data_IF_427692328663
#
_entry.id   IF_427692328663
#
_cell.length_a   1.000
_cell.length_b   1.000
_cell.length_c   1.000
_cell.angle_alpha   90.00
_cell.angle_beta   90.00
_cell.angle_gamma   90.00
#
_symmetry.space_group_name_H-M   'P 1'
#
loop_
_entity.id
_entity.type
_entity.pdbx_description
1 polymer ?
#
# COMPACT_ATOMS: atom_id res chain seq x y z
N UNK A 1 6.79 32.65 16.42
CA UNK A 1 5.48 31.73 15.32
C UNK A 1 4.90 31.63 14.70
N UNK A 2 4.84 31.35 13.15
CA UNK A 2 4.53 31.45 12.26
C UNK A 2 3.10 31.02 12.27
N UNK A 3 1.80 32.32 12.20
CA UNK A 3 0.89 31.32 12.22
C UNK A 3 0.64 30.86 10.47
N UNK A 4 -0.07 29.51 10.51
CA UNK A 4 0.11 28.59 9.37
C UNK A 4 -1.32 29.29 8.47
N UNK A 5 -1.14 30.26 7.73
CA UNK A 5 -2.40 30.29 6.84
C UNK A 5 -2.85 28.63 6.41
N UNK A 6 -4.18 28.20 6.38
CA UNK A 6 -4.20 26.99 5.70
C UNK A 6 -5.01 27.99 4.81
N UNK A 7 -4.00 27.55 3.58
CA UNK A 7 -4.94 27.97 2.21
C UNK A 7 -5.76 26.15 2.09
N UNK A 8 -7.04 26.42 1.66
CA UNK A 8 -8.09 25.52 1.08
C UNK A 8 -7.30 24.98 -0.21
N UNK A 9 -6.68 25.22 -0.97
CA UNK A 9 -6.07 24.65 -2.43
C UNK A 9 -7.40 23.40 -2.53
N UNK A 10 -7.98 23.70 -3.92
CA UNK A 10 -8.76 23.01 -4.55
C UNK A 10 -8.38 21.87 -5.54
N UNK A 11 -7.42 21.02 -4.61
CA UNK A 11 -7.49 19.96 -4.70
C UNK A 11 -8.59 18.60 -5.81
N UNK A 12 -10.18 19.41 -5.43
CA UNK A 12 -11.06 18.71 -6.47
C UNK A 12 -11.48 19.57 -7.52
N UNK A 13 -10.45 20.66 -8.04
CA UNK A 13 -11.08 21.11 -9.41
C UNK A 13 -11.33 20.06 -10.70
N UNK A 14 -10.52 18.84 -10.26
CA UNK A 14 -11.01 17.59 -11.22
C UNK A 14 -12.25 17.40 -10.64
N UNK A 15 -12.83 17.54 -9.83
CA UNK A 15 -14.53 17.41 -9.33
C UNK A 15 -15.45 17.96 -9.87
N UNK A 16 -15.24 19.59 -10.73
CA UNK A 16 -15.56 20.72 -11.86
C UNK A 16 -15.43 21.35 -10.81
N UNK A 17 -14.92 22.16 -9.82
CA UNK A 17 -14.27 23.03 -9.16
C UNK A 17 -13.46 24.12 -9.60
N UNK A 18 -13.61 25.74 -9.30
CA UNK A 18 -12.81 26.85 -9.72
C UNK A 18 -11.72 26.75 -9.04
N UNK A 19 -11.00 27.95 -9.40
CA UNK A 19 -9.89 28.01 -8.53
C UNK A 19 -9.60 28.76 -6.43
N UNK A 20 -8.95 28.14 -6.05
CA UNK A 20 -9.12 28.10 -4.49
C UNK A 20 -8.89 29.39 -3.92
N UNK A 21 -10.01 29.36 -2.85
CA UNK A 21 -10.20 30.77 -2.14
C UNK A 21 -9.68 30.44 -0.53
N UNK A 22 -9.10 31.08 0.19
CA UNK A 22 -8.11 31.28 1.29
C UNK A 22 -9.15 31.32 2.26
N UNK A 23 -9.30 30.69 3.14
CA UNK A 23 -10.01 30.41 4.81
C UNK A 23 -9.22 30.87 6.14
N UNK A 24 -9.26 31.89 6.83
CA UNK A 24 -8.83 31.66 8.15
C UNK A 24 -9.30 31.22 8.91
N UNK A 25 -8.39 30.08 9.72
CA UNK A 25 -9.17 29.40 11.30
C UNK A 25 -9.32 30.33 12.18
N UNK A 26 -10.30 30.40 12.88
CA UNK A 26 -10.49 30.95 14.36
C UNK A 26 -10.69 29.28 15.17
N UNK A 27 -9.75 29.61 16.03
CA UNK A 27 -9.83 28.71 16.83
C UNK A 27 -11.28 27.87 17.78
N UNK A 28 -12.37 26.84 17.76
CA UNK A 28 -12.77 26.48 18.34
C UNK A 28 -13.38 26.89 19.76
N UNK A 29 -13.95 27.33 20.56
CA UNK A 29 -14.74 27.42 22.05
C UNK A 29 -15.33 26.32 22.31
N UNK A 30 -15.08 25.65 23.43
CA UNK A 30 -15.18 24.32 24.05
C UNK A 30 -16.81 24.64 24.53
N UNK A 31 -17.80 23.62 23.87
CA UNK A 31 -19.25 23.35 24.39
C UNK A 31 -18.96 22.58 25.66
N UNK A 32 -19.75 22.88 26.80
CA UNK A 32 -20.12 21.73 27.51
C UNK A 32 -20.72 20.38 27.41
N UNK A 33 -20.40 19.59 28.53
CA UNK A 33 -21.51 18.05 28.08
C UNK A 33 -22.62 18.43 29.56
N UNK A 34 -23.67 18.07 28.77
CA UNK A 34 -24.86 17.77 29.50
C UNK A 34 -25.16 16.43 29.11
N UNK A 35 -25.70 15.69 30.42
CA UNK A 35 -25.48 15.04 30.90
C UNK A 35 -26.57 13.82 30.18
N UNK A 36 -26.49 12.81 30.60
CA UNK A 36 -27.86 11.04 30.85
C UNK A 36 -28.93 11.43 31.08
N UNK A 37 -29.63 11.12 30.18
CA UNK A 37 -31.38 10.63 31.17
C UNK A 37 -31.33 8.62 30.29
N UNK A 38 -32.01 7.92 31.61
CA UNK A 38 -32.04 6.42 30.87
C UNK A 38 -33.85 6.42 30.80
N UNK A 39 -34.22 5.89 29.95
CA UNK A 39 -35.67 5.13 30.13
C UNK A 39 -35.59 4.06 29.00
N UNK A 40 -36.13 2.89 30.19
CA UNK A 40 -36.70 1.96 29.56
C UNK A 40 -36.93 1.06 28.50
N UNK A 41 -36.29 -0.13 28.63
CA UNK A 41 -37.38 -1.04 27.55
C UNK A 41 -38.53 -1.74 27.96
N UNK A 42 -39.65 -1.52 27.10
CA UNK A 42 -40.24 -2.13 26.54
C UNK A 42 -40.92 -3.20 26.00
N UNK A 43 -41.10 -4.56 25.82
CA UNK A 43 -40.95 -5.81 24.46
C UNK A 43 -42.20 -5.12 24.09
N UNK A 44 -41.95 -5.58 22.76
CA UNK A 44 -43.51 -5.42 21.99
C UNK A 44 -43.78 -6.81 21.55
N UNK A 45 -45.10 -7.51 21.59
CA UNK A 45 -45.64 -8.59 21.26
C UNK A 45 -45.56 -8.49 19.53
N UNK A 46 -45.59 -9.37 19.15
CA UNK A 46 -45.52 -9.88 17.71
C UNK A 46 -47.13 -9.63 16.83
N UNK A 47 -46.62 -8.67 16.17
CA UNK A 47 -48.05 -8.47 15.05
C UNK A 47 -47.91 -9.55 14.04
N UNK A 48 -49.26 -9.57 13.23
CA UNK A 48 -49.19 -9.98 12.19
C UNK A 48 -48.64 -10.25 11.37
N UNK A 49 -47.77 -11.28 10.46
CA UNK A 49 -47.74 -11.01 8.87
C UNK A 49 -48.31 -10.15 7.89
N UNK A 50 -47.60 -9.27 8.12
CA UNK A 50 -48.29 -7.80 6.90
C UNK A 50 -47.69 -8.09 5.33
N UNK A 51 -48.76 -8.43 4.38
CA UNK A 51 -48.68 -8.59 3.32
C UNK A 51 -47.78 -7.45 2.49
N UNK A 52 -46.46 -7.89 2.01
CA UNK A 52 -45.94 -6.11 1.07
C UNK A 52 -46.55 -6.43 -0.02
N UNK A 53 -47.37 -5.11 -0.35
CA UNK A 53 -47.92 -4.62 -1.46
C UNK A 53 -48.00 -3.64 -2.65
N UNK A 54 -47.12 -3.13 -3.54
CA UNK A 54 -46.48 -2.06 -4.06
C UNK A 54 -47.74 -1.95 -4.99
N UNK A 55 -47.90 -0.13 -5.88
CA UNK A 55 -48.46 -0.44 -6.82
C UNK A 55 -47.79 1.01 -7.56
N UNK A 56 -48.45 1.82 -8.85
CA UNK A 56 -47.79 2.48 -9.30
C UNK A 56 -47.72 3.96 -8.87
N UNK A 57 -48.45 4.17 -7.77
CA UNK A 57 -48.59 5.69 -6.61
C UNK A 57 -47.32 5.17 -5.80
N UNK A 58 -46.63 4.31 -5.52
CA UNK A 58 -45.83 3.83 -4.55
C UNK A 58 -44.37 4.96 -4.40
N UNK A 59 -44.35 5.46 -3.58
CA UNK A 59 -42.65 6.10 -3.48
C UNK A 59 -41.85 5.72 -2.72
N UNK A 60 -40.56 5.96 -3.13
CA UNK A 60 -39.43 5.39 -2.58
C UNK A 60 -39.09 6.98 -1.71
N UNK A 61 -38.44 7.58 -0.59
CA UNK A 61 -38.01 8.39 0.37
C UNK A 61 -36.76 8.13 0.98
N UNK A 62 -35.74 8.72 0.26
CA UNK A 62 -33.98 8.24 0.29
C UNK A 62 -33.15 9.77 -0.10
N UNK A 63 -32.22 9.85 1.06
CA UNK A 63 -31.69 10.95 0.64
C UNK A 63 -32.56 12.64 0.88
N UNK A 64 -33.16 12.53 1.04
CA UNK A 64 -34.07 13.80 2.04
C UNK A 64 -35.34 13.86 -0.06
N UNK A 65 -35.23 13.11 -1.03
CA UNK A 65 -36.09 13.19 -2.21
C UNK A 65 -37.31 11.98 -1.98
N UNK A 66 -38.49 12.11 -2.64
CA UNK A 66 -39.20 11.36 -3.17
C UNK A 66 -39.13 10.91 -4.31
N UNK A 67 -38.85 9.65 -4.44
CA UNK A 67 -38.95 9.25 -5.79
C UNK A 67 -40.16 8.40 -6.47
N UNK A 68 -40.20 8.46 -7.57
CA UNK A 68 -41.67 7.03 -7.64
C UNK A 68 -40.72 5.73 -7.85
N UNK A 69 -41.89 5.08 -7.30
CA UNK A 69 -41.12 3.54 -8.00
C UNK A 69 -40.98 2.85 -9.32
N UNK A 70 -42.05 3.75 -10.39
CA UNK A 70 -41.98 3.95 -11.78
C UNK A 70 -40.74 4.01 -12.58
N UNK A 71 -39.95 4.76 -11.89
CA UNK A 71 -38.14 5.01 -11.81
C UNK A 71 -37.78 3.99 -11.98
N UNK A 72 -38.03 3.11 -11.45
CA UNK A 72 -37.37 1.36 -10.78
C UNK A 72 -38.23 0.71 -11.35
N UNK A 73 -39.11 0.69 -11.73
CA UNK A 73 -39.70 -0.76 -12.28
C UNK A 73 -41.02 -0.42 -13.44
N UNK A 74 -41.42 -0.80 -14.36
CA UNK A 74 -42.50 -0.91 -15.30
C UNK A 74 -43.89 -0.45 -14.69
N UNK A 75 -45.02 -0.39 -15.16
CA UNK A 75 -46.19 -0.23 -14.86
C UNK A 75 -46.81 -1.64 -15.21
N UNK A 76 -46.16 -2.64 -15.93
CA UNK A 76 -46.63 -3.55 -15.98
C UNK A 76 -45.84 -4.34 -14.96
N UNK A 77 -44.55 -4.21 -14.67
CA UNK A 77 -43.77 -5.20 -13.73
C UNK A 77 -43.94 -4.92 -12.47
N UNK A 78 -45.24 -3.81 -11.99
CA UNK A 78 -45.33 -3.21 -10.83
C UNK A 78 -46.87 -4.08 -10.87
N UNK A 79 -47.86 -4.48 -12.07
CA UNK A 79 -49.30 -5.26 -11.67
C UNK A 79 -48.55 -6.44 -11.71
N UNK A 80 -48.38 -7.25 -12.80
CA UNK A 80 -47.63 -8.33 -13.00
C UNK A 80 -46.61 -9.11 -12.57
N UNK A 81 -45.49 -8.51 -11.91
CA UNK A 81 -44.71 -9.47 -11.08
C UNK A 81 -43.36 -9.28 -12.20
N UNK A 82 -41.96 -9.39 -11.37
CA UNK A 82 -41.48 -9.38 -13.08
C UNK A 82 -40.47 -10.85 -13.36
N UNK A 83 -40.16 -11.36 -14.58
CA UNK A 83 -40.14 -12.87 -15.20
C UNK A 83 -38.86 -13.47 -13.91
N UNK A 84 -39.47 -14.65 -13.92
CA UNK A 84 -38.41 -15.67 -13.12
C UNK A 84 -37.73 -16.38 -14.41
N UNK A 85 -36.23 -16.07 -14.35
CA UNK A 85 -35.33 -16.51 -15.21
C UNK A 85 -35.28 -17.81 -14.94
N UNK A 86 -35.84 -18.91 -15.20
CA UNK A 86 -35.76 -20.01 -15.20
C UNK A 86 -35.01 -20.82 -15.47
N UNK A 87 -33.58 -20.73 -14.46
CA UNK A 87 -32.41 -21.78 -14.09
C UNK A 87 -33.03 -23.97 -14.23
N UNK A 88 -34.11 -24.08 -15.23
CA UNK A 88 -34.29 -25.77 -15.36
C UNK A 88 -35.01 -26.09 -16.43
N UNK A 89 -34.43 -27.31 -17.21
CA UNK A 89 -35.47 -27.96 -18.29
C UNK A 89 -36.84 -28.04 -18.19
N UNK A 90 -37.87 -27.13 -18.25
CA UNK A 90 -39.16 -27.19 -18.53
C UNK A 90 -39.75 -26.00 -19.61
N UNK A 91 -40.94 -27.06 -20.50
CA UNK A 91 -41.81 -26.18 -21.23
C UNK A 91 -42.04 -24.83 -21.93
N UNK A 92 -41.91 -24.28 -23.17
CA UNK A 92 -41.85 -23.13 -23.67
C UNK A 92 -43.25 -22.60 -23.53
N UNK A 93 -44.21 -22.38 -22.17
CA UNK A 93 -45.60 -21.94 -22.99
C UNK A 93 -45.86 -21.21 -21.47
N UNK A 94 -45.44 -20.93 -20.65
CA UNK A 94 -46.07 -20.35 -19.63
C UNK A 94 -44.76 -19.13 -19.46
N UNK A 95 -44.73 -18.11 -19.38
CA UNK A 95 -43.72 -17.06 -18.47
C UNK A 95 -44.43 -17.05 -17.15
N UNK A 96 -43.73 -17.43 -15.98
CA UNK A 96 -43.79 -17.26 -14.78
C UNK A 96 -43.61 -15.78 -13.92
N UNK A 97 -44.24 -15.02 -13.38
CA UNK A 97 -43.60 -13.91 -13.26
C UNK A 97 -43.78 -13.80 -11.08
N UNK A 98 -42.74 -13.35 -11.08
CA UNK A 98 -42.61 -13.39 -9.10
C UNK A 98 -43.26 -11.83 -8.45
N UNK A 99 -43.59 -11.92 -7.85
CA UNK A 99 -44.18 -10.29 -7.33
C UNK A 99 -42.54 -9.67 -6.83
N UNK A 100 -42.63 -8.32 -6.88
CA UNK A 100 -41.93 -7.34 -6.19
C UNK A 100 -41.40 -7.70 -4.82
N UNK A 101 -40.25 -7.99 -4.71
CA UNK A 101 -40.37 -7.98 -3.60
C UNK A 101 -39.35 -6.88 -2.88
N UNK A 102 -39.22 -6.92 -1.48
CA UNK A 102 -38.64 -5.56 -0.70
C UNK A 102 -36.93 -4.94 -1.51
N UNK A 103 -36.53 -6.47 -1.55
CA UNK A 103 -34.85 -6.49 -1.74
C UNK A 103 -34.86 -6.76 -3.58
N UNK A 104 -35.80 -7.16 -4.24
CA UNK A 104 -35.72 -6.17 -5.45
C UNK A 104 -35.80 -4.67 -5.31
N UNK A 105 -36.50 -4.21 -4.82
CA UNK A 105 -36.61 -2.82 -5.06
C UNK A 105 -35.11 -1.95 -4.53
N UNK A 106 -34.49 -2.94 -3.29
CA UNK A 106 -33.24 -2.22 -2.37
C UNK A 106 -32.53 -2.79 -3.33
N UNK A 107 -32.03 -3.68 -4.51
CA UNK A 107 -31.35 -3.87 -5.06
C UNK A 107 -30.92 -3.07 -6.62
N UNK A 108 -32.50 -2.81 -7.18
CA UNK A 108 -32.64 -1.58 -8.05
C UNK A 108 -31.91 0.40 -7.21
N UNK A 109 -32.54 0.10 -6.46
CA UNK A 109 -31.90 1.43 -5.70
C UNK A 109 -29.81 1.44 -5.27
N UNK A 110 -29.44 -0.02 -5.04
CA UNK A 110 -28.11 0.38 -5.10
C UNK A 110 -27.30 0.58 -6.20
N UNK A 111 -27.81 0.65 -7.41
CA UNK A 111 -27.15 0.84 -9.04
C UNK A 111 -27.02 2.35 -8.43
N UNK A 112 -27.78 3.37 -8.27
CA UNK A 112 -28.10 4.45 -8.05
C UNK A 112 -27.41 5.32 -6.54
N UNK A 113 -27.35 4.45 -5.17
CA UNK A 113 -27.34 4.68 -4.26
C UNK A 113 -26.30 3.75 -3.62
N UNK A 114 -25.17 3.03 -3.80
CA UNK A 114 -24.71 2.08 -3.49
C UNK A 114 -23.96 1.86 -2.02
N UNK A 115 -24.64 2.74 -1.35
CA UNK A 115 -24.61 2.41 0.42
C UNK A 115 -25.49 1.74 0.73
N UNK A 116 -26.69 1.30 0.08
CA UNK A 116 -28.34 0.63 0.29
C UNK A 116 -27.76 -1.01 -0.09
N UNK A 117 -26.83 -1.34 0.47
CA UNK A 117 -26.18 -2.41 -0.04
C UNK A 117 -27.03 -3.65 1.53
N UNK A 118 -27.72 -5.27 1.01
CA UNK A 118 -27.92 -6.06 1.68
C UNK A 118 -27.66 -5.88 3.08
N UNK A 119 -26.16 -5.91 3.54
CA UNK A 119 -25.90 -5.87 5.10
C UNK A 119 -26.09 -4.85 6.02
N UNK A 120 -26.07 -3.55 4.87
CA UNK A 120 -26.46 -1.81 5.98
C UNK A 120 -27.81 -1.30 5.74
N UNK A 121 -28.87 -2.01 5.00
CA UNK A 121 -30.00 -1.41 4.76
C UNK A 121 -31.02 -2.38 5.54
N UNK A 122 -31.94 -1.90 6.23
CA UNK A 122 -33.41 -1.82 6.07
C UNK A 122 -34.39 -1.55 5.74
N UNK A 123 -35.04 -2.21 4.40
CA UNK A 123 -36.09 -1.15 3.95
C UNK A 123 -37.06 -1.19 4.80
N UNK A 124 -37.89 -0.49 4.94
CA UNK A 124 -39.05 -0.16 5.89
C UNK A 124 -40.39 0.37 4.94
N UNK A 125 -41.67 -0.73 5.08
CA UNK A 125 -42.45 0.15 3.75
C UNK A 125 -43.46 0.75 4.97
N UNK A 126 -43.99 1.95 4.74
CA UNK A 126 -45.28 2.47 5.66
C UNK A 126 -46.29 2.53 4.39
N UNK A 127 -47.34 2.04 4.89
CA UNK A 127 -48.84 1.41 4.34
C UNK A 127 -49.36 2.76 4.16
N UNK A 128 -49.57 3.59 5.07
CA UNK A 128 -50.71 4.26 5.02
C UNK A 128 -50.24 5.36 4.46
N UNK A 129 -48.53 5.75 3.74
CA UNK A 129 -48.42 7.04 3.04
C UNK A 129 -48.05 6.28 1.29
N UNK A 130 -48.22 5.08 1.48
CA UNK A 130 -47.20 4.26 0.44
C UNK A 130 -46.43 4.24 -0.21
N UNK A 131 -44.99 4.60 0.98
CA UNK A 131 -43.55 5.09 1.06
C UNK A 131 -42.94 4.02 1.70
N UNK A 132 -41.59 4.02 0.70
CA UNK A 132 -40.75 2.77 1.25
C UNK A 132 -39.52 3.71 1.56
N UNK A 133 -38.98 3.88 2.86
CA UNK A 133 -37.91 4.03 3.09
C UNK A 133 -36.90 3.08 3.37
N UNK A 134 -35.35 3.46 2.73
CA UNK A 134 -33.96 2.74 3.11
C UNK A 134 -33.55 3.22 3.99
N UNK A 135 -33.00 2.46 5.14
CA UNK A 135 -32.84 3.10 6.50
C UNK A 135 -31.28 2.15 6.55
N UNK A 136 -30.42 3.20 6.96
CA UNK A 136 -29.07 2.71 6.61
C UNK A 136 -29.08 2.24 8.37
N UNK A 137 -28.34 1.09 8.81
CA UNK A 137 -28.05 0.49 9.61
C UNK A 137 -26.62 0.79 10.00
N UNK A 138 -26.26 0.98 11.81
CA UNK A 138 -25.05 0.78 12.06
C UNK A 138 -24.15 -0.53 11.70
N UNK A 139 -22.95 -0.31 11.06
CA UNK A 139 -21.86 -0.84 10.77
C UNK A 139 -21.21 -2.11 11.92
N UNK A 140 -21.76 -2.89 11.89
CA UNK A 140 -20.49 -4.06 12.63
C UNK A 140 -19.22 -3.52 12.24
N UNK A 141 -18.34 -3.17 13.51
CA UNK A 141 -17.07 -2.80 13.41
C UNK A 141 -16.34 -4.47 13.03
N UNK A 142 -15.65 -3.80 11.64
CA UNK A 142 -15.03 -5.03 10.91
C UNK A 142 -15.45 -5.81 9.35
N UNK A 143 -16.39 -5.07 9.30
CA UNK A 143 -17.31 -5.39 7.95
C UNK A 143 -16.63 -4.97 6.37
N UNK A 144 -16.01 -5.70 5.88
CA UNK A 144 -14.99 -5.53 4.73
C UNK A 144 -16.15 -5.23 3.50
N UNK A 145 -16.54 -4.38 2.87
CA UNK A 145 -17.51 -4.32 1.74
C UNK A 145 -16.51 -4.28 0.39
N UNK A 146 -16.56 -5.44 -0.27
CA UNK A 146 -15.33 -5.63 -1.32
C UNK A 146 -15.77 -4.79 -2.73
N UNK A 147 -17.02 -3.55 -2.59
CA UNK A 147 -17.30 -3.43 -3.99
C UNK A 147 -17.28 -1.24 -4.01
N UNK A 148 -16.49 -0.76 -2.73
CA UNK A 148 -16.79 0.89 -2.76
C UNK A 148 -16.28 1.27 -3.12
N UNK A 149 -15.04 1.13 -3.07
CA UNK A 149 -13.93 2.52 -3.55
C UNK A 149 -13.67 2.17 -4.95
N UNK A 150 -12.81 3.18 -5.17
CA UNK A 150 -12.50 3.67 -7.00
C UNK A 150 -10.86 3.57 -6.39
N UNK A 151 -9.77 3.12 -7.12
CA UNK A 151 -8.02 3.42 -7.08
C UNK A 151 -7.93 3.77 -8.63
N UNK A 152 -7.94 4.59 -8.61
CA UNK A 152 -7.12 5.86 -9.86
C UNK A 152 -5.56 6.06 -10.07
N UNK A 153 -5.19 5.95 -11.17
CA UNK A 153 -3.62 6.13 -11.31
C UNK A 153 -3.88 7.95 -11.74
N UNK A 154 -4.80 8.43 -12.30
CA UNK A 154 -4.77 9.99 -12.08
C UNK A 154 -5.53 10.57 -11.96
N UNK A 155 -5.89 11.90 -11.81
CA UNK A 155 -7.30 12.85 -11.27
C UNK A 155 -8.01 12.81 -12.15
N UNK A 156 -7.57 12.37 -13.88
CA UNK A 156 -8.84 12.68 -15.05
C UNK A 156 -9.54 11.06 -15.24
N UNK A 157 -8.90 9.64 -15.03
CA UNK A 157 -9.57 8.72 -14.67
C UNK A 157 -10.32 8.57 -13.42
N UNK A 158 -9.88 9.22 -12.50
CA UNK A 158 -11.24 9.22 -10.83
C UNK A 158 -12.25 10.60 -11.57
N UNK A 159 -11.81 11.41 -12.65
CA UNK A 159 -12.89 12.30 -12.41
C UNK A 159 -14.08 11.78 -13.93
N UNK A 160 -13.54 10.66 -14.63
CA UNK A 160 -14.18 10.35 -15.62
C UNK A 160 -15.42 8.74 -15.03
N UNK A 161 -14.65 8.13 -13.80
CA UNK A 161 -14.67 7.12 -13.40
C UNK A 161 -15.18 7.27 -12.41
N UNK A 162 -16.21 8.10 -11.79
CA UNK A 162 -16.10 9.00 -10.22
C UNK A 162 -16.93 8.05 -9.39
N UNK A 163 -16.62 8.05 -8.50
CA UNK A 163 -16.98 7.30 -7.39
C UNK A 163 -16.92 8.29 -6.18
N UNK A 164 -17.90 7.58 -4.70
CA UNK A 164 -17.82 8.59 -4.09
C UNK A 164 -16.46 8.16 -2.89
N UNK A 165 -16.39 7.40 -3.13
CA UNK A 165 -14.97 7.01 -2.02
C UNK A 165 -13.44 6.48 -3.12
N UNK A 166 -12.54 6.86 -3.26
CA UNK A 166 -11.33 7.12 -4.38
C UNK A 166 -10.20 7.35 -3.62
N UNK A 167 -9.31 6.69 -3.94
CA UNK A 167 -7.82 6.47 -3.83
C UNK A 167 -6.72 6.80 -5.10
N UNK A 168 -6.38 8.03 -4.72
CA UNK A 168 -5.25 8.33 -6.17
C UNK A 168 -3.91 8.86 -5.42
N UNK A 169 -2.84 8.20 -5.69
CA UNK A 169 -1.44 9.16 -5.78
C UNK A 169 -1.21 10.05 -6.38
N UNK A 170 -0.26 11.10 -5.95
CA UNK A 170 0.21 12.30 -6.03
C UNK A 170 1.86 12.59 -6.47
N UNK A 171 1.77 13.53 -6.96
CA UNK A 171 3.40 13.86 -7.35
C UNK A 171 4.26 14.19 -5.78
N UNK A 172 3.98 13.93 -4.46
CA UNK A 172 4.66 14.10 -3.60
C UNK A 172 4.81 12.61 -3.28
N UNK A 173 4.42 11.27 -4.08
CA UNK A 173 4.92 10.14 -3.42
C UNK A 173 3.62 9.77 -2.69
N UNK A 174 2.97 10.19 -2.07
CA UNK A 174 1.90 9.76 -1.59
C UNK A 174 0.26 9.55 -2.37
N UNK A 175 -0.53 8.35 -1.26
CA UNK A 175 -1.87 8.32 -1.70
C UNK A 175 -2.40 9.08 -1.03
N UNK A 176 -3.49 9.47 -1.70
CA UNK A 176 -4.95 10.30 -0.79
C UNK A 176 -5.86 9.37 -1.28
N UNK A 177 -6.73 9.17 0.26
CA UNK A 177 -8.41 9.35 0.07
C UNK A 177 -8.98 10.15 -0.11
N UNK A 178 -9.65 10.45 -1.08
CA UNK A 178 -11.16 11.54 -1.44
C UNK A 178 -12.16 10.71 -1.05
N UNK A 179 -13.00 11.32 -0.09
CA UNK A 179 -14.54 11.27 -0.22
C UNK A 179 -15.44 12.00 -0.13
N UNK A 180 -15.77 12.18 -1.45
CA UNK A 180 -16.79 13.22 -2.14
C UNK A 180 -18.52 12.74 -2.17
N UNK A 181 -18.93 13.67 -1.23
CA UNK A 181 -20.29 13.54 -0.74
C UNK A 181 -21.27 14.49 -1.51
N UNK A 182 -22.65 14.85 -1.51
CA UNK A 182 -23.24 15.88 -1.81
C UNK A 182 -22.94 17.03 -1.35
N UNK A 183 -22.79 16.96 -0.14
CA UNK A 183 -22.62 18.13 1.01
C UNK A 183 -21.19 18.31 1.31
N UNK A 184 -19.87 17.55 0.69
CA UNK A 184 -18.63 17.96 1.01
C UNK A 184 -17.67 17.13 0.80
N UNK A 185 -16.55 17.51 0.13
CA UNK A 185 -15.40 16.55 -0.34
C UNK A 185 -14.38 16.47 0.60
N UNK A 186 -13.66 15.49 0.92
CA UNK A 186 -12.89 15.69 2.00
C UNK A 186 -11.55 14.54 1.49
N UNK A 187 -10.37 15.20 1.37
CA UNK A 187 -8.93 14.66 0.59
C UNK A 187 -8.20 14.54 1.75
N UNK A 188 -7.62 13.24 2.51
CA UNK A 188 -6.31 13.02 3.08
C UNK A 188 -5.60 12.39 3.12
N UNK A 189 -4.44 12.13 2.51
CA UNK A 189 -2.97 11.27 2.70
C UNK A 189 -3.68 9.95 3.78
N UNK A 190 -3.55 9.03 3.18
CA UNK A 190 -4.05 7.70 3.45
C UNK A 190 -2.86 7.06 4.08
N UNK A 191 -2.76 5.94 4.99
CA UNK A 191 -2.01 5.27 5.70
C UNK A 191 -2.21 3.96 5.23
N UNK A 192 -3.26 3.38 4.44
CA UNK A 192 -3.90 2.27 3.95
C UNK A 192 -4.59 2.18 2.66
N UNK A 193 -4.39 1.49 1.74
CA UNK A 193 -5.71 1.80 0.54
C UNK A 193 -6.17 -0.06 0.32
N UNK A 194 -7.36 0.03 0.90
CA UNK A 194 -8.20 -1.03 0.53
C UNK A 194 -8.08 -2.18 -0.68
N UNK A 195 -8.08 -3.07 -0.35
CA UNK A 195 -8.20 -4.40 -1.71
C UNK A 195 -6.69 -4.37 -2.32
N UNK A 196 -5.73 -3.47 -2.09
CA UNK A 196 -4.11 -3.69 -2.43
C UNK A 196 -3.28 -4.66 -1.71
N UNK A 197 -2.44 -5.51 -1.63
CA UNK A 197 -1.56 -5.95 -1.43
C UNK A 197 -0.83 -5.03 -0.60
N UNK A 198 -0.15 -5.23 0.56
CA UNK A 198 0.90 -4.58 1.64
C UNK A 198 2.46 -5.11 1.10
N UNK A 199 3.01 -3.98 0.26
CA UNK A 199 4.65 -4.12 -0.08
C UNK A 199 5.10 -3.67 1.02
N UNK A 200 6.70 -4.36 0.85
CA UNK A 200 7.57 -3.71 1.65
C UNK A 200 8.88 -3.01 1.01
N UNK A 201 9.17 -2.06 1.40
CA UNK A 201 10.33 -1.80 1.18
C UNK A 201 11.59 -2.81 1.54
N UNK A 202 12.78 -2.85 0.54
CA UNK A 202 14.05 -3.30 0.71
C UNK A 202 14.08 -4.01 -0.43
N UNK A 203 15.47 -4.54 -0.64
CA UNK A 203 16.68 -5.30 -1.38
C UNK A 203 16.56 -6.62 -1.41
N UNK A 204 16.43 -7.17 -2.81
CA UNK A 204 16.27 -8.65 -2.95
C UNK A 204 16.87 -9.14 -4.02
N UNK A 205 18.02 -9.49 -3.68
CA UNK A 205 19.05 -10.31 -4.50
C UNK A 205 18.74 -11.10 -5.78
N UNK A 206 18.82 -11.17 -6.74
CA UNK A 206 18.15 -12.19 -7.88
C UNK A 206 18.95 -13.09 -8.16
N UNK A 207 20.54 -13.18 -7.97
CA UNK A 207 21.40 -13.88 -7.87
C UNK A 207 21.78 -14.78 -6.35
N UNK A 208 22.80 -15.58 -6.92
CA UNK A 208 23.11 -16.38 -5.51
C UNK A 208 23.98 -15.12 -4.71
N UNK A 209 23.83 -15.62 -3.07
CA UNK A 209 25.37 -15.20 -2.06
C UNK A 209 26.49 -14.99 -2.99
N UNK A 210 27.45 -13.99 -3.05
CA UNK A 210 28.56 -13.82 -2.80
C UNK A 210 29.57 -14.61 -2.37
N UNK A 211 30.35 -15.64 -3.06
CA UNK A 211 30.81 -16.49 -1.98
C UNK A 211 31.96 -16.09 -1.35
N UNK A 212 32.22 -16.75 -0.57
CA UNK A 212 32.97 -15.98 0.76
C UNK A 212 34.86 -15.91 0.52
N UNK A 213 35.30 -17.11 -0.58
CA UNK A 213 36.42 -16.65 -1.08
C UNK A 213 36.38 -15.48 -1.97
N UNK A 214 36.00 -15.14 -2.47
CA UNK A 214 35.51 -13.33 -3.40
C UNK A 214 36.41 -12.66 -2.25
N UNK A 215 35.07 -12.39 -0.69
CA UNK A 215 35.59 -11.26 -0.28
C UNK A 215 36.91 -11.51 0.54
N UNK A 216 37.17 -12.83 1.20
CA UNK A 216 38.67 -12.95 1.54
C UNK A 216 39.37 -12.68 1.09
N UNK A 217 39.63 -13.37 -0.51
CA UNK A 217 40.49 -12.68 -1.75
C UNK A 217 40.74 -11.31 -1.58
N UNK A 218 39.66 -10.17 -1.33
CA UNK A 218 39.88 -8.88 -1.45
C UNK A 218 40.55 -8.70 -0.28
N UNK A 219 40.05 -9.26 0.67
CA UNK A 219 40.26 -8.61 2.44
C UNK A 219 42.29 -9.08 2.54
N UNK A 220 42.44 -10.16 1.87
CA UNK A 220 44.18 -10.32 2.05
C UNK A 220 44.92 -9.51 0.61
N UNK A 221 44.13 -8.83 -0.06
CA UNK A 221 44.57 -8.09 -1.09
C UNK A 221 44.60 -6.51 -0.26
N UNK A 222 43.41 -5.87 0.46
CA UNK A 222 43.42 -4.78 0.81
C UNK A 222 44.26 -5.27 2.45
N UNK A 223 44.49 -6.02 2.91
CA UNK A 223 45.49 -6.61 4.22
C UNK A 223 46.70 -5.78 3.69
N UNK A 224 47.29 -6.68 2.55
CA UNK A 224 48.67 -6.24 1.88
C UNK A 224 48.70 -4.91 1.62
N UNK A 225 47.84 -4.34 1.32
CA UNK A 225 47.80 -3.10 0.99
C UNK A 225 48.22 -2.11 2.01
N UNK A 226 47.10 -2.28 2.48
CA UNK A 226 46.98 -1.41 3.86
C UNK A 226 48.52 -1.89 4.98
N UNK A 227 49.01 -2.88 5.41
CA UNK A 227 50.13 -3.00 6.02
C UNK A 227 51.23 -2.61 5.18
N UNK A 228 51.76 -2.43 4.13
CA UNK A 228 52.85 -2.43 3.45
C UNK A 228 53.04 -0.73 3.04
N UNK A 229 51.81 -0.26 2.91
CA UNK A 229 51.56 1.17 2.14
C UNK A 229 50.78 2.19 2.67
N UNK A 230 49.95 1.47 3.98
CA UNK A 230 48.72 2.15 4.71
C UNK A 230 47.51 2.76 3.61
N UNK A 231 47.12 2.51 2.41
CA UNK A 231 46.60 2.47 1.68
C UNK A 231 45.07 2.24 1.03
N UNK A 232 44.16 2.33 0.78
CA UNK A 232 42.71 2.27 0.08
C UNK A 232 43.46 0.70 -0.66
N UNK A 233 42.02 0.41 -0.98
CA UNK A 233 42.01 -0.59 -2.45
C UNK A 233 40.68 -0.20 -3.05
N UNK A 234 40.62 -0.68 -4.18
CA UNK A 234 38.89 -0.74 -4.90
C UNK A 234 38.89 -2.03 -6.03
N UNK A 235 38.06 -2.51 -6.13
CA UNK A 235 37.67 -3.99 -6.68
C UNK A 235 36.27 -3.74 -7.26
N UNK A 236 35.95 -4.35 -8.26
CA UNK A 236 34.73 -4.56 -8.70
C UNK A 236 34.44 -6.65 -8.77
N UNK A 237 33.45 -6.49 -8.28
CA UNK A 237 32.59 -7.79 -8.68
C UNK A 237 31.93 -7.80 -9.77
N UNK A 238 31.94 -8.89 -10.41
CA UNK A 238 31.71 -9.37 -11.70
C UNK A 238 30.35 -10.65 -11.60
N UNK A 239 29.07 -10.54 -12.54
CA UNK A 239 28.52 -12.14 -12.19
C UNK A 239 28.30 -12.23 -14.04
N UNK A 240 28.70 -13.36 -14.28
CA UNK A 240 28.75 -13.96 -15.68
C UNK A 240 27.30 -14.91 -15.92
N UNK A 241 26.51 -14.77 -15.01
CA UNK A 241 25.19 -15.78 -15.09
C UNK A 241 25.10 -17.62 -14.52
N UNK A 242 26.78 -17.23 -13.98
CA UNK A 242 27.00 -18.83 -13.76
C UNK A 242 27.58 -18.75 -12.18
N UNK A 243 28.72 -17.55 -12.37
CA UNK A 243 29.39 -18.01 -10.63
C UNK A 243 30.08 -16.18 -10.85
N UNK A 244 30.35 -15.71 -9.80
CA UNK A 244 31.08 -14.20 -9.33
C UNK A 244 32.19 -14.16 -9.68
N UNK A 245 33.18 -13.15 -10.05
CA UNK A 245 34.30 -12.85 -10.25
C UNK A 245 34.87 -11.59 -9.58
N UNK A 246 36.32 -11.49 -9.09
CA UNK A 246 36.77 -10.25 -8.13
C UNK A 246 37.06 -9.87 -9.39
N UNK A 247 37.68 -8.33 -10.18
CA UNK A 247 38.06 -7.54 -11.18
C UNK A 247 39.33 -6.61 -9.99
N UNK A 248 40.31 -6.61 -10.05
CA UNK A 248 41.16 -5.20 -9.49
C UNK A 248 41.29 -4.54 -10.44
N UNK A 249 41.02 -3.50 -11.13
CA UNK A 249 41.08 -2.44 -12.25
C UNK A 249 42.24 -1.99 -11.79
N UNK A 250 42.95 -1.18 -12.70
CA UNK A 250 44.07 -0.55 -13.06
C UNK A 250 43.60 1.09 -11.47
N UNK A 251 44.70 1.10 -10.86
CA UNK A 251 44.08 2.29 -9.94
C UNK A 251 45.19 3.20 -9.20
N UNK A 252 44.97 4.51 -9.02
CA UNK A 252 45.99 5.33 -8.45
C UNK A 252 45.36 5.17 -6.44
N UNK A 253 46.27 4.25 -5.92
CA UNK A 253 45.70 4.58 -4.07
C UNK A 253 46.12 5.69 -3.08
N UNK A 254 45.39 6.17 -2.14
CA UNK A 254 46.52 6.47 -0.81
C UNK A 254 45.40 6.11 0.30
N UNK A 255 45.72 7.22 1.47
CA UNK A 255 45.30 6.59 2.40
C UNK A 255 43.56 6.83 2.45
N UNK A 256 43.35 7.58 1.69
CA UNK A 256 42.02 8.10 2.03
C UNK A 256 41.09 8.37 0.65
N UNK A 257 41.63 7.76 -0.32
CA UNK A 257 41.59 8.03 -1.84
C UNK A 257 41.86 6.95 -2.76
N UNK A 258 40.94 5.90 -3.61
CA UNK A 258 40.90 5.28 -4.81
C UNK A 258 40.38 5.69 -5.58
N UNK A 259 41.30 6.08 -7.07
CA UNK A 259 41.03 6.26 -8.00
C UNK A 259 41.57 5.47 -9.05
N UNK A 260 40.27 4.41 -9.45
CA UNK A 260 40.19 3.26 -10.52
C UNK A 260 40.51 3.99 -11.92
N UNK A 261 41.58 3.98 -12.47
CA UNK A 261 41.67 4.11 -14.15
C UNK A 261 40.15 3.75 -15.04
N UNK A 262 40.00 4.71 -15.40
CA UNK A 262 38.80 3.90 -16.90
C UNK A 262 39.44 3.63 -17.84
N UNK A 263 39.92 1.82 -17.19
CA UNK A 263 40.16 1.19 -18.55
C UNK A 263 38.89 1.03 -19.26
N UNK A 264 39.01 1.19 -20.67
CA UNK A 264 38.10 0.55 -21.61
C UNK A 264 37.95 -0.68 -22.04
N UNK A 265 37.89 -1.62 -20.56
CA UNK A 265 37.84 -2.87 -20.57
C UNK A 265 36.02 -3.00 -20.73
N UNK A 266 35.46 -3.28 -21.73
CA UNK A 266 34.32 -3.45 -21.66
C UNK A 266 34.29 -5.31 -21.77
N UNK A 267 33.60 -5.29 -20.51
CA UNK A 267 33.40 -6.53 -20.09
C UNK A 267 33.24 -7.58 -21.21
N UNK A 268 33.98 -8.75 -20.71
CA UNK A 268 34.02 -9.90 -22.38
C UNK A 268 31.75 -10.00 -21.94
N UNK A 269 31.20 -9.91 -23.31
CA UNK A 269 29.63 -9.57 -23.76
C UNK A 269 28.83 -10.04 -22.59
N UNK A 270 28.83 -10.89 -22.01
CA UNK A 270 28.16 -11.77 -21.05
C UNK A 270 28.15 -11.11 -19.80
N UNK A 271 29.43 -10.57 -19.07
CA UNK A 271 29.68 -10.02 -17.52
C UNK A 271 28.96 -9.13 -16.98
N UNK A 272 28.16 -8.73 -15.90
CA UNK A 272 27.67 -7.45 -15.36
C UNK A 272 28.04 -7.17 -14.36
N UNK A 273 28.96 -5.84 -13.96
CA UNK A 273 28.71 -5.32 -12.60
C UNK A 273 28.15 -5.58 -11.60
N UNK A 274 28.20 -6.17 -10.36
CA UNK A 274 27.18 -5.72 -9.72
C UNK A 274 27.34 -5.47 -7.93
N UNK A 275 28.67 -5.33 -7.76
CA UNK A 275 29.33 -4.73 -7.23
C UNK A 275 30.34 -3.64 -6.92
N UNK A 276 30.36 -2.55 -6.32
CA UNK A 276 31.99 -2.22 -6.04
C UNK A 276 32.20 -2.13 -4.72
N UNK A 277 33.51 -2.40 -4.81
CA UNK A 277 33.85 -2.64 -2.83
C UNK A 277 35.12 -1.77 -3.06
N UNK A 278 35.40 -1.27 -2.17
CA UNK A 278 36.84 -0.53 -1.61
C UNK A 278 36.93 -0.54 -0.19
N UNK A 279 38.55 -0.87 0.13
CA UNK A 279 38.58 -0.74 1.99
C UNK A 279 39.24 0.52 2.55
N UNK A 280 38.80 0.56 3.41
CA UNK A 280 39.25 1.88 4.37
C UNK A 280 40.37 1.40 5.84
N UNK A 281 41.32 0.65 4.54
CA UNK A 281 42.78 0.47 5.60
C UNK A 281 42.29 0.02 7.03
N UNK A 282 43.21 0.72 8.14
CA UNK A 282 42.90 0.65 9.43
C UNK A 282 41.47 1.28 9.86
N UNK A 283 41.14 2.50 9.22
CA UNK A 283 39.76 2.77 9.59
C UNK A 283 38.54 1.99 10.00
N UNK A 284 37.40 2.28 10.20
CA UNK A 284 36.13 1.91 10.81
C UNK A 284 35.54 1.46 9.08
N UNK A 285 35.24 0.83 9.04
CA UNK A 285 33.72 0.94 7.62
C UNK A 285 32.40 1.66 7.81
N UNK A 286 32.75 2.65 6.91
CA UNK A 286 31.94 3.51 6.96
C UNK A 286 31.30 3.87 5.55
N UNK A 287 30.56 4.98 4.97
CA UNK A 287 30.08 5.61 3.80
C UNK A 287 30.52 6.79 3.49
N UNK A 288 31.10 7.50 3.02
CA UNK A 288 31.89 8.94 2.99
C UNK A 288 30.73 9.70 2.01
N UNK A 289 31.26 11.21 2.67
CA UNK A 289 30.64 11.78 1.40
C UNK A 289 31.06 11.68 -0.44
N UNK A 290 31.87 11.40 -0.19
CA UNK A 290 33.05 11.55 -1.25
C UNK A 290 31.97 9.85 -1.99
N UNK A 291 32.19 8.77 -1.15
CA UNK A 291 31.23 7.58 -1.71
C UNK A 291 29.99 8.22 -2.16
N UNK A 292 28.89 8.70 -1.54
CA UNK A 292 27.67 9.26 -1.56
C UNK A 292 27.52 9.73 -3.37
N UNK A 293 28.44 10.80 -3.68
CA UNK A 293 28.91 11.43 -4.95
C UNK A 293 29.57 10.56 -6.01
N UNK A 294 30.11 9.16 -5.52
CA UNK A 294 30.49 8.13 -7.00
C UNK A 294 29.33 7.00 -6.63
N UNK A 295 28.37 7.17 -5.90
CA UNK A 295 27.61 5.89 -5.92
C UNK A 295 26.20 6.49 -6.41
N UNK A 296 26.16 5.84 -7.81
CA UNK A 296 24.76 6.77 -8.64
C UNK A 296 24.27 5.25 -9.05
N UNK A 297 25.04 4.54 -9.49
CA UNK A 297 24.51 3.23 -10.24
C UNK A 297 23.64 1.94 -9.46
N UNK A 298 22.32 1.47 -9.53
CA UNK A 298 21.59 0.67 -8.56
C UNK A 298 22.69 -0.97 -8.93
N UNK A 299 23.60 -0.51 -8.18
CA UNK A 299 24.55 -2.09 -7.78
C UNK A 299 24.64 -1.81 -6.61
N UNK A 300 25.45 -2.62 -6.33
CA UNK A 300 25.95 -2.74 -4.49
C UNK A 300 27.42 -2.06 -4.34
N UNK A 301 27.11 -1.88 -3.23
CA UNK A 301 28.54 -0.99 -2.64
C UNK A 301 28.65 -1.48 -1.73
N UNK A 302 29.99 -1.96 -1.30
CA UNK A 302 30.37 -2.30 0.24
C UNK A 302 32.32 -1.70 0.56
N UNK A 303 32.10 -1.49 1.96
CA UNK A 303 33.67 -0.95 2.49
C UNK A 303 33.98 -2.33 3.86
N UNK A 304 34.99 -2.14 3.07
CA UNK A 304 35.71 -2.86 4.05
C UNK A 304 36.73 -2.34 5.12
N UNK A 305 36.70 -2.35 6.27
CA UNK A 305 37.25 -1.29 7.35
C UNK A 305 37.69 -2.37 8.25
N UNK A 306 38.82 -1.72 9.01
CA UNK A 306 40.13 -2.89 9.94
C UNK A 306 40.24 -3.82 9.38
N UNK A 307 40.96 -3.95 8.01
CA UNK A 307 41.33 -5.14 7.34
C UNK A 307 42.54 -5.61 7.92
N UNK A 308 43.05 -4.97 8.72
CA UNK A 308 44.55 -5.25 9.84
C UNK A 308 44.03 -6.39 10.89
N UNK A 309 42.39 -6.27 11.41
CA UNK A 309 41.82 -7.01 12.74
C UNK A 309 41.85 -8.15 12.28
N UNK A 310 41.62 -9.47 13.16
CA UNK A 310 41.43 -10.73 13.26
C UNK A 310 39.90 -10.80 12.39
N UNK A 311 38.94 -9.98 12.44
CA UNK A 311 37.49 -10.06 12.18
C UNK A 311 37.65 -8.73 11.41
N UNK A 312 37.67 -7.98 10.28
CA UNK A 312 37.37 -6.82 9.14
C UNK A 312 35.91 -6.67 9.37
N UNK A 313 35.52 -4.92 9.58
CA UNK A 313 34.21 -4.84 9.63
C UNK A 313 34.05 -4.47 8.18
N UNK A 314 32.64 -5.31 7.62
CA UNK A 314 31.82 -5.03 6.34
C UNK A 314 30.86 -4.40 6.85
N UNK A 315 30.95 -3.42 5.21
CA UNK A 315 29.29 -2.45 5.36
C UNK A 315 28.77 -2.79 4.12
N UNK A 316 27.51 -3.04 4.03
CA UNK A 316 27.44 -2.52 2.46
C UNK A 316 25.46 -2.36 2.22
N UNK A 317 25.77 -1.12 1.16
CA UNK A 317 24.54 -1.21 0.64
C UNK A 317 23.98 -0.64 -0.73
N UNK A 318 23.29 -0.45 -1.46
CA UNK A 318 22.66 0.20 -2.97
C UNK A 318 22.16 1.05 -3.00
N UNK A 319 22.33 2.00 -3.95
CA UNK A 319 21.70 3.32 -4.08
C UNK A 319 20.35 3.17 -5.43
N UNK A 320 19.44 4.12 -4.74
CA UNK A 320 18.12 3.99 -6.10
C UNK A 320 17.77 5.44 -5.49
N UNK A 321 17.83 6.30 -6.85
CA UNK A 321 17.75 7.66 -6.77
C UNK A 321 18.20 9.03 -5.53
N UNK A 322 19.48 8.09 -5.52
CA UNK A 322 20.30 8.76 -4.44
C UNK A 322 19.93 8.86 -2.89
N UNK A 323 19.11 7.97 -2.60
CA UNK A 323 18.24 7.09 -1.47
C UNK A 323 19.31 5.75 -1.43
N UNK A 324 19.94 6.03 -0.16
CA UNK A 324 21.15 4.92 0.00
C UNK A 324 19.91 3.26 1.22
N UNK A 325 20.27 2.42 0.61
CA UNK A 325 19.34 1.51 1.04
C UNK A 325 20.60 0.61 2.25
N UNK A 326 20.75 0.34 3.52
CA UNK A 326 21.99 -0.38 3.81
C UNK A 326 21.25 -1.89 3.71
N UNK A 327 22.46 -2.72 3.81
CA UNK A 327 22.14 -4.26 3.54
C UNK A 327 23.03 -5.04 4.94
N UNK A 328 22.43 -6.12 5.46
CA UNK A 328 23.31 -6.75 6.27
C UNK A 328 24.27 -7.77 5.77
N UNK A 329 25.42 -7.48 5.50
CA UNK A 329 26.14 -8.82 4.72
C UNK A 329 25.99 -10.09 4.59
N UNK A 330 25.31 -10.43 5.55
CA UNK A 330 24.90 -11.72 5.98
C UNK A 330 23.63 -12.09 4.77
N UNK A 331 23.13 -11.52 4.09
CA UNK A 331 22.35 -10.81 2.95
C UNK A 331 23.19 -11.42 1.59
N UNK A 332 24.14 -10.83 1.53
CA UNK A 332 24.92 -9.93 0.78
C UNK A 332 26.52 -11.56 0.05
N UNK A 333 26.86 -11.48 1.21
CA UNK A 333 28.17 -12.66 0.72
C UNK A 333 27.20 -14.30 1.80
N UNK A 334 27.83 -15.27 1.07
CA UNK A 334 27.44 -16.38 1.94
C UNK A 334 29.09 -16.43 2.78
N UNK A 335 29.10 -17.63 3.76
CA UNK A 335 29.77 -17.93 4.74
C UNK A 335 30.20 -18.62 5.21
N UNK A 336 31.18 -19.13 5.94
CA UNK A 336 32.00 -20.50 5.97
C UNK A 336 31.50 -21.11 7.24
N UNK A 337 30.71 -20.13 8.19
CA UNK A 337 29.99 -20.49 9.73
C UNK A 337 28.65 -21.14 9.15
N UNK A 338 28.70 -21.47 8.49
CA UNK A 338 26.28 -22.38 8.19
C UNK A 338 27.10 -23.10 9.18
N UNK A 339 25.33 -23.29 10.33
CA UNK A 339 25.33 -24.28 10.91
C UNK A 339 24.31 -25.36 10.35
N UNK A 340 25.28 -26.46 9.74
CA UNK A 340 24.42 -27.27 9.47
C UNK A 340 24.61 -28.75 10.13
N UNK A 341 25.19 -29.07 11.50
CA UNK A 341 25.03 -29.49 12.48
C UNK A 341 24.42 -29.02 13.87
N UNK A 342 23.68 -29.90 14.55
CA UNK A 342 22.85 -29.73 15.80
C UNK A 342 24.33 -29.89 16.53
N UNK A 343 24.26 -28.58 17.61
CA UNK A 343 25.46 -27.90 18.15
C UNK A 343 24.79 -28.47 19.45
N UNK A 344 23.87 -29.21 20.00
CA UNK A 344 22.85 -29.11 21.57
C UNK A 344 23.55 -30.15 21.92
N UNK A 345 24.68 -29.10 23.27
CA UNK A 345 25.15 -30.20 24.28
C UNK A 345 24.63 -30.53 25.51
N UNK A 346 24.60 -31.34 25.74
CA UNK A 346 23.65 -31.70 27.26
C UNK A 346 24.23 -30.98 28.31
N UNK A 347 26.14 -31.19 27.89
CA UNK A 347 26.52 -30.11 29.19
C UNK A 347 26.59 -28.52 29.15
N UNK A 348 25.83 -27.87 27.80
CA UNK A 348 25.06 -26.33 28.01
C UNK A 348 23.91 -26.33 28.15
N UNK A 349 23.03 -25.73 29.37
CA UNK A 349 22.04 -25.54 30.32
C UNK A 349 21.93 -24.28 29.85
N UNK A 350 20.68 -23.97 29.00
CA UNK A 350 19.58 -22.70 28.47
C UNK A 350 19.22 -22.04 29.89
N UNK A 351 19.36 -21.20 30.71
CA UNK A 351 18.79 -20.72 30.99
C UNK A 351 17.93 -19.22 30.63
N UNK A 352 16.85 -19.31 30.37
CA UNK A 352 16.43 -18.08 30.04
C UNK A 352 16.02 -17.28 30.96
N UNK A 353 16.70 -15.89 30.62
CA UNK A 353 16.26 -15.04 31.39
C UNK A 353 14.85 -14.86 32.23
N UNK A 354 14.10 -14.76 32.84
CA UNK A 354 12.70 -14.35 33.27
C UNK A 354 12.73 -12.82 32.72
N UNK A 355 12.35 -12.50 31.58
CA UNK A 355 11.95 -10.77 31.77
C UNK A 355 10.35 -10.81 32.22
#
# INVERSE_FOLDING_TARGET
MAQYKMLQETIFSFLGEEEPETVEITSPKKSKKVASNTSNKTKPTPKPEEIFQVNTETSIRYGGETIPLTDYFTADEISIGTLLESNTEADPQTPTYKAITVDDIRRRLENDFAELTEDLTSMSFIKEKNLIVPVLQARKKGMILKKRHGIYLSLSDAADNKRSNMYIPSSDGNIYHIRDTEHLSICKRTRAVPSLSSIKEGVRLKAPKINWDIITEFIKISRYYASKYGTEVHAEILWNGIDYKLSIPKQRVSSQLVEPETTNLIPEEDEIKVMEIHSHNFMDAYFSSQDDESEKAPILYAVIGRVTDYFPQIKVRTCLNNEYLELDPNNVFDTPFQLNQSYEFKQITIHKELN
#
